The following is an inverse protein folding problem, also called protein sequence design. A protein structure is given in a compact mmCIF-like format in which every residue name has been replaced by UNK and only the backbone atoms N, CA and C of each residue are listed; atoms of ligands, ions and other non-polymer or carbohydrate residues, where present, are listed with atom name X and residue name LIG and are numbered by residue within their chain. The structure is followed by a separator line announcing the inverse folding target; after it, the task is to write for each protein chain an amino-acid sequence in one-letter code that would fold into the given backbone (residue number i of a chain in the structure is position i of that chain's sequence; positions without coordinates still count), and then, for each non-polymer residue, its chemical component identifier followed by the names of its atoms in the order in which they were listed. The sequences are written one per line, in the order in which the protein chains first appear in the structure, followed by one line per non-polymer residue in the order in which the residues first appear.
data_IF_388448141009
#
_entry.id   IF_388448141009
#
_cell.length_a   1.000
_cell.length_b   1.000
_cell.length_c   1.000
_cell.angle_alpha   90.00
_cell.angle_beta   90.00
_cell.angle_gamma   90.00
#
_symmetry.space_group_name_H-M   'P 1'
#
loop_
_entity.id
_entity.type
_entity.pdbx_description
1 polymer ?
#
# COMPACT_ATOMS: atom_id res chain seq x y z
N UNK A 1 -41.50 -7.42 0.81
CA UNK A 1 -40.61 -7.27 -0.30
C UNK A 1 -40.44 -5.93 -0.19
N UNK A 2 -38.86 -4.90 0.04
CA UNK A 2 -38.53 -3.94 -0.99
C UNK A 2 -36.90 -4.19 -0.90
N UNK A 3 -36.03 -4.31 -1.41
CA UNK A 3 -34.82 -4.48 -1.40
C UNK A 3 -34.34 -3.13 -1.58
N UNK A 4 -33.34 -2.53 -0.81
CA UNK A 4 -31.97 -1.56 -1.34
C UNK A 4 -30.95 -1.05 -0.31
N UNK A 5 -30.72 -2.75 0.32
CA UNK A 5 -29.32 -2.63 0.58
C UNK A 5 -28.59 -2.86 -0.53
N UNK A 6 -28.11 -1.41 -0.69
CA UNK A 6 -27.02 -1.03 -1.31
C UNK A 6 -25.74 -1.48 -0.81
N UNK A 7 -25.03 -2.56 -1.47
CA UNK A 7 -23.56 -2.70 -0.62
C UNK A 7 -22.51 -1.57 -0.81
N UNK A 8 -22.94 -0.68 0.20
CA UNK A 8 -21.49 0.41 0.27
C UNK A 8 -20.33 -0.35 0.73
N UNK A 9 -19.90 -0.81 -0.80
CA UNK A 9 -18.33 -1.39 -0.49
C UNK A 9 -17.38 -0.29 0.01
N UNK A 10 -17.15 0.09 1.28
CA UNK A 10 -16.57 0.52 2.03
C UNK A 10 -14.72 0.72 1.36
N UNK A 11 -14.96 1.80 0.45
CA UNK A 11 -13.80 2.14 -0.22
C UNK A 11 -12.95 2.72 1.35
N UNK A 12 -12.59 1.76 1.56
CA UNK A 12 -11.54 2.09 2.81
C UNK A 12 -10.11 2.74 2.15
N UNK A 13 -10.91 3.88 2.25
CA UNK A 13 -9.57 5.41 1.93
C UNK A 13 -8.81 5.05 2.95
N UNK A 14 -7.60 3.98 2.85
CA UNK A 14 -6.06 3.94 3.70
C UNK A 14 -5.65 5.59 3.67
N UNK A 15 -5.92 6.31 4.61
CA UNK A 15 -5.12 7.62 4.32
C UNK A 15 -3.59 8.22 3.68
N UNK A 16 -3.51 8.27 2.02
CA UNK A 16 -1.85 7.97 1.87
C UNK A 16 -1.39 7.75 2.56
N UNK A 17 -0.53 8.46 3.30
CA UNK A 17 0.15 8.52 4.50
C UNK A 17 0.04 6.62 5.40
N UNK A 18 -0.70 6.51 5.41
CA UNK A 18 -1.00 5.07 5.99
C UNK A 18 -0.54 3.93 5.16
N UNK A 19 -0.55 3.91 4.10
CA UNK A 19 0.25 3.33 2.59
C UNK A 19 0.84 3.18 2.70
N UNK A 20 2.21 4.43 2.76
CA UNK A 20 3.15 4.74 2.57
C UNK A 20 3.91 3.97 4.02
N UNK A 21 3.43 4.31 5.17
CA UNK A 21 4.19 3.76 6.19
C UNK A 21 4.09 2.24 6.34
N UNK A 22 3.14 1.47 5.96
CA UNK A 22 2.45 0.39 5.87
C UNK A 22 3.38 -0.61 5.09
N UNK A 23 4.22 0.04 3.65
CA UNK A 23 4.94 -0.36 3.10
C UNK A 23 6.55 0.14 3.26
N UNK A 24 6.62 1.11 4.15
CA UNK A 24 7.80 1.34 4.94
C UNK A 24 8.35 0.25 6.03
N UNK A 25 7.05 -0.19 6.50
CA UNK A 25 7.38 -1.59 7.60
C UNK A 25 7.56 -2.88 7.49
N UNK A 26 6.89 -2.98 6.26
CA UNK A 26 6.88 -4.88 5.35
C UNK A 26 7.98 -5.17 5.17
N UNK A 27 8.60 -6.40 5.55
CA UNK A 27 9.94 -7.18 5.33
C UNK A 27 10.19 -6.80 3.46
N UNK A 28 11.43 -6.23 3.16
CA UNK A 28 11.83 -5.99 2.07
C UNK A 28 12.12 -6.60 0.82
N UNK A 29 11.99 -8.07 1.29
CA UNK A 29 11.80 -9.47 0.18
C UNK A 29 10.64 -9.43 -0.42
N UNK A 30 9.99 -8.81 -0.01
CA UNK A 30 8.31 -8.75 -1.17
C UNK A 30 7.35 -10.46 -0.81
N UNK A 31 7.72 -10.83 0.62
CA UNK A 31 7.17 -12.08 0.55
C UNK A 31 6.02 -11.65 1.42
N UNK A 32 5.53 -10.23 1.96
CA UNK A 32 4.46 -9.87 2.18
C UNK A 32 3.71 -8.75 0.83
N UNK A 33 3.66 -8.99 0.20
CA UNK A 33 3.31 -7.62 -1.18
C UNK A 33 1.97 -8.48 -1.73
N UNK A 34 2.10 -9.47 -1.51
CA UNK A 34 0.49 -10.43 -1.67
C UNK A 34 -0.39 -9.71 -0.55
N UNK A 35 -0.15 -9.99 0.38
CA UNK A 35 -0.91 -9.79 1.73
C UNK A 35 -1.37 -8.10 2.01
N UNK A 36 0.24 -7.11 0.79
CA UNK A 36 -0.42 -5.63 0.99
C UNK A 36 -1.16 -5.64 -0.14
N UNK A 37 -1.27 -6.32 -0.98
CA UNK A 37 -1.94 -5.97 -2.50
C UNK A 37 -3.62 -6.20 -1.75
N UNK A 38 -4.00 -6.87 -0.74
CA UNK A 38 -5.39 -6.96 -0.81
C UNK A 38 -5.52 -6.17 0.66
N UNK A 39 -4.58 -5.63 1.45
CA UNK A 39 -4.98 -4.32 2.17
C UNK A 39 -4.79 -3.12 1.62
N UNK A 40 -4.40 -2.73 0.02
CA UNK A 40 -4.23 -1.55 -0.37
C UNK A 40 -5.06 -1.61 -1.37
N UNK A 41 -5.88 -2.68 -1.68
CA UNK A 41 -6.59 -2.71 -2.80
C UNK A 41 -6.21 -2.26 -4.02
N UNK A 42 -4.67 -2.97 -4.52
CA UNK A 42 -3.74 -2.70 -5.78
C UNK A 42 -3.11 -4.11 -5.96
N UNK A 43 -3.31 -4.41 -7.79
CA UNK A 43 -2.92 -5.53 -7.84
C UNK A 43 -1.30 -5.17 -7.19
N UNK A 44 -0.06 -6.46 -6.87
CA UNK A 44 0.98 -6.94 -6.43
C UNK A 44 2.27 -6.39 -7.06
N UNK A 45 1.47 -6.08 -8.49
CA UNK A 45 3.30 -5.25 -9.55
C UNK A 45 3.03 -3.76 -9.10
N UNK A 46 1.58 -2.93 -8.60
CA UNK A 46 1.80 -1.97 -8.03
C UNK A 46 2.31 -1.52 -7.06
N UNK A 47 2.01 -2.90 -6.21
CA UNK A 47 2.25 -2.51 -4.55
C UNK A 47 4.07 -2.29 -4.58
N UNK A 48 5.04 -3.14 -5.56
CA UNK A 48 6.15 -3.30 -5.89
C UNK A 48 6.69 -2.38 -6.29
N UNK A 49 5.81 -1.04 -7.35
CA UNK A 49 5.86 0.09 -7.82
C UNK A 49 6.05 1.40 -6.18
N UNK A 50 5.43 1.13 -5.89
CA UNK A 50 4.86 1.96 -4.12
C UNK A 50 6.10 1.45 -3.67
N UNK A 51 6.28 0.41 -3.51
CA UNK A 51 7.58 0.03 -2.62
C UNK A 51 8.73 0.67 -3.01
N UNK A 52 9.44 0.73 -4.08
CA UNK A 52 10.60 1.41 -5.32
C UNK A 52 10.63 2.92 -5.13
N UNK A 53 8.81 3.66 -5.22
CA UNK A 53 9.03 4.85 -4.52
C UNK A 53 9.26 5.27 -2.99
N UNK A 54 8.93 4.12 -2.22
CA UNK A 54 9.29 4.79 -1.10
C UNK A 54 10.51 4.36 -1.00
N UNK A 55 11.20 3.40 -0.86
CA UNK A 55 12.74 3.11 -0.70
C UNK A 55 13.53 3.50 -1.58
N UNK A 56 13.53 4.46 -2.76
CA UNK A 56 14.24 5.57 -3.55
C UNK A 56 13.80 6.60 -2.54
N UNK A 57 12.55 7.05 -2.01
CA UNK A 57 12.79 8.47 -1.15
C UNK A 57 13.42 8.12 0.03
N UNK A 58 13.71 6.73 0.27
CA UNK A 58 14.19 7.03 1.80
C UNK A 58 15.89 6.80 1.30
N UNK A 59 16.04 6.54 0.39
CA UNK A 59 17.69 6.41 -0.36
C UNK A 59 18.33 7.69 -0.55
N UNK A 60 17.15 8.71 -1.26
CA UNK A 60 17.30 10.11 -1.60
C UNK A 60 18.10 11.35 -0.56
N UNK A 61 17.74 10.66 1.03
CA UNK A 61 18.20 11.22 2.12
C UNK A 61 18.96 10.92 3.11
N UNK A 62 20.38 10.61 1.66
CA UNK A 62 21.50 9.47 2.75
C UNK A 62 22.33 9.77 1.21
N UNK A 63 22.52 11.22 1.00
CA UNK A 63 23.93 11.75 0.18
C UNK A 63 24.20 12.55 1.08
N UNK A 64 25.40 12.82 2.33
CA UNK A 64 26.11 13.71 2.78
C UNK A 64 26.12 12.98 4.13
N UNK A 65 27.39 12.20 4.52
CA UNK A 65 28.30 12.52 5.20
C UNK A 65 29.44 11.76 5.15
#
# INVERSE_FOLDING_TARGET
MNANHTPHAAKRRCRPGARVRLLARAPRDGSMDFYLSMMLGVPVPRVRLLRLAVDGSRNGEGRGS
#
